data_IF_196252990179
#
_entry.id   IF_196252990179
#
_cell.length_a   1.000
_cell.length_b   1.000
_cell.length_c   1.000
_cell.angle_alpha   90.00
_cell.angle_beta   90.00
_cell.angle_gamma   90.00
#
_symmetry.space_group_name_H-M   'P 1'
#
loop_
_entity.id
_entity.type
_entity.pdbx_description
1 polymer ?
#
# COMPACT_ATOMS: atom_id res chain seq x y z
N UNK A 1 -10.41 19.01 -1.85
CA UNK A 1 -8.52 19.20 -2.45
C UNK A 1 -8.00 17.73 -1.80
N UNK A 2 -8.80 16.82 -2.25
CA UNK A 2 -8.29 15.37 -1.81
C UNK A 2 -7.71 14.28 -3.09
N UNK A 3 -7.26 15.20 -4.63
CA UNK A 3 -7.06 14.11 -5.62
C UNK A 3 -5.76 13.74 -5.11
N UNK A 4 -4.84 14.41 -4.57
CA UNK A 4 -3.48 14.41 -4.15
C UNK A 4 -3.28 12.98 -3.30
N UNK A 5 -4.07 13.39 -2.56
CA UNK A 5 -4.29 11.97 -1.23
C UNK A 5 -4.59 10.44 -1.90
N UNK A 6 -5.36 10.58 -2.59
CA UNK A 6 -6.04 8.83 -3.56
C UNK A 6 -4.81 9.23 -4.50
N UNK A 7 -4.01 9.57 -5.05
CA UNK A 7 -2.64 9.41 -5.85
C UNK A 7 -1.36 9.12 -5.28
N UNK A 8 -1.28 9.66 -4.14
CA UNK A 8 -0.33 9.50 -2.89
C UNK A 8 0.29 7.77 -2.57
N UNK A 9 0.68 6.78 -3.52
CA UNK A 9 0.90 5.75 -3.04
C UNK A 9 1.37 5.50 -1.65
N UNK A 10 2.22 6.65 -0.96
CA UNK A 10 2.72 6.60 0.48
C UNK A 10 1.41 6.55 1.40
N UNK A 11 0.41 7.07 1.16
CA UNK A 11 -0.61 7.03 2.34
C UNK A 11 -1.60 6.13 2.34
N UNK A 12 -1.80 5.42 1.30
CA UNK A 12 -2.85 4.09 0.90
C UNK A 12 -1.99 3.02 1.02
N UNK A 13 -0.83 2.61 0.06
CA UNK A 13 -0.25 1.12 0.01
C UNK A 13 0.95 0.86 0.92
N UNK A 14 1.91 2.14 0.75
CA UNK A 14 2.93 1.74 1.77
C UNK A 14 2.43 1.58 3.27
N UNK A 15 1.87 2.38 3.98
CA UNK A 15 0.64 1.84 5.37
C UNK A 15 0.28 0.52 5.05
N UNK A 16 -0.38 0.28 4.12
CA UNK A 16 -1.23 -0.94 3.68
C UNK A 16 0.02 -2.23 3.68
N UNK A 17 0.57 -1.90 3.23
CA UNK A 17 1.96 -2.84 2.84
C UNK A 17 2.68 -3.15 4.25
N UNK A 18 3.21 -2.22 4.96
CA UNK A 18 3.74 -2.11 6.57
C UNK A 18 2.85 -2.45 7.11
N UNK A 19 2.10 -2.26 6.63
CA UNK A 19 0.88 -3.41 8.13
C UNK A 19 1.05 -4.54 8.33
N UNK A 20 0.57 -5.03 6.62
CA UNK A 20 0.63 -6.97 6.72
C UNK A 20 1.84 -7.68 7.15
N UNK A 21 3.17 -6.65 7.02
CA UNK A 21 4.75 -7.23 7.13
C UNK A 21 5.16 -7.04 8.79
N UNK A 22 4.82 -6.08 9.48
CA UNK A 22 5.04 -5.73 10.44
C UNK A 22 4.25 -6.38 11.54
N UNK A 23 3.20 -6.40 11.55
CA UNK A 23 2.14 -6.97 12.38
C UNK A 23 1.86 -8.27 12.56
N UNK A 24 2.60 -9.01 11.46
CA UNK A 24 2.91 -10.52 11.64
C UNK A 24 3.21 -11.52 12.59
N UNK A 25 2.59 -12.22 13.32
CA UNK A 25 2.63 -13.35 14.32
C UNK A 25 2.35 -12.26 16.13
N UNK A 26 1.47 -11.12 15.73
CA UNK A 26 1.44 -10.26 16.75
C UNK A 26 2.59 -9.66 17.14
N UNK A 27 2.32 -8.23 17.66
CA UNK A 27 3.20 -7.22 17.74
C UNK A 27 2.87 -7.01 19.12
N UNK A 28 3.88 -7.34 20.45
CA UNK A 28 3.45 -6.94 21.96
C UNK A 28 4.22 -5.97 22.78
N UNK A 29 5.29 -5.42 21.54
CA UNK A 29 6.01 -4.56 22.80
C UNK A 29 6.20 -3.16 20.76
N UNK A 30 6.70 -2.15 21.59
CA UNK A 30 6.91 -1.22 20.79
C UNK A 30 8.29 -1.37 20.24
N UNK A 31 9.10 -2.04 20.60
CA UNK A 31 10.52 -1.91 20.00
C UNK A 31 10.50 -3.19 19.00
N UNK A 32 9.65 -4.56 19.55
CA UNK A 32 9.15 -5.29 18.19
C UNK A 32 8.89 -4.65 17.14
N UNK A 33 7.73 -3.73 17.33
CA UNK A 33 7.37 -3.13 16.15
C UNK A 33 8.24 -2.02 15.23
N UNK A 34 9.16 -1.11 15.94
CA UNK A 34 10.32 -0.52 15.19
C UNK A 34 11.35 -1.66 14.88
N UNK A 35 11.74 -2.38 15.15
CA UNK A 35 12.40 -3.87 14.87
C UNK A 35 11.76 -4.08 13.45
N UNK A 36 10.54 -5.15 13.36
CA UNK A 36 9.53 -5.13 12.22
C UNK A 36 9.17 -4.35 11.49
N UNK A 37 9.40 -3.08 11.33
CA UNK A 37 9.41 -1.81 10.06
C UNK A 37 10.49 -1.84 9.98
N UNK A 38 11.36 -2.00 10.42
CA UNK A 38 13.11 -1.77 9.74
C UNK A 38 13.48 -2.53 9.34
N UNK A 39 13.18 -3.72 9.62
CA UNK A 39 13.35 -5.00 8.84
C UNK A 39 12.69 -5.08 7.40
N UNK A 40 11.64 -4.53 7.54
CA UNK A 40 10.19 -4.58 6.59
C UNK A 40 10.90 -3.61 5.41
N UNK A 41 11.68 -2.62 5.62
CA UNK A 41 12.03 -1.93 4.63
C UNK A 41 13.34 -2.20 4.17
N UNK A 42 14.53 -2.69 4.98
CA UNK A 42 15.40 -2.90 4.62
C UNK A 42 15.60 -3.95 3.84
N UNK A 43 15.06 -5.22 4.33
CA UNK A 43 14.76 -6.21 3.33
C UNK A 43 14.52 -6.49 2.22
N UNK A 44 13.33 -5.61 1.71
CA UNK A 44 12.00 -5.45 0.77
C UNK A 44 11.84 -4.16 -0.17
N UNK A 45 13.08 -3.44 0.02
CA UNK A 45 13.15 -2.04 -0.78
C UNK A 45 12.28 -2.17 -2.09
N UNK A 46 12.96 -3.22 -3.40
CA UNK A 46 12.34 -3.63 -4.34
C UNK A 46 10.80 -3.76 -4.26
N UNK A 47 10.67 -4.67 -3.12
CA UNK A 47 9.18 -5.21 -3.37
C UNK A 47 8.35 -4.49 -3.07
N UNK A 48 8.53 -3.00 -2.15
CA UNK A 48 8.47 -2.07 -1.77
C UNK A 48 7.52 -1.11 -2.50
N UNK A 49 8.88 -0.54 -3.72
CA UNK A 49 9.01 0.11 -4.75
C UNK A 49 7.87 -0.29 -5.75
N UNK A 50 8.05 -1.81 -5.82
CA UNK A 50 7.18 -2.11 -7.61
C UNK A 50 5.65 -2.13 -6.80
N UNK A 51 5.78 -2.44 -5.37
CA UNK A 51 3.95 -2.79 -5.22
C UNK A 51 3.15 -1.20 -5.08
N UNK A 52 4.51 -0.02 -4.76
CA UNK A 52 4.01 1.54 -4.54
C UNK A 52 3.33 1.93 -6.13
N UNK A 53 4.48 1.45 -6.95
CA UNK A 53 4.31 1.66 -8.58
C UNK A 53 2.89 1.03 -9.22
N UNK A 54 2.73 -0.45 -8.85
CA UNK A 54 1.43 -1.09 -9.57
C UNK A 54 0.19 -0.36 -8.69
N UNK A 55 0.28 0.16 -7.42
CA UNK A 55 -0.72 1.38 -6.84
C UNK A 55 -1.27 2.18 -7.60
N UNK A 56 0.01 2.81 -7.89
CA UNK A 56 -0.37 4.44 -8.45
C UNK A 56 -0.51 4.06 -9.94
N UNK A 57 -0.17 2.90 -10.65
CA UNK A 57 -1.17 2.57 -11.83
C UNK A 57 -2.54 1.93 -11.90
N UNK A 58 -2.91 1.15 -10.98
CA UNK A 58 -4.15 0.51 -10.95
C UNK A 58 -4.96 1.75 -10.13
N UNK A 59 -4.70 2.69 -9.36
CA UNK A 59 -5.02 3.76 -9.36
C UNK A 59 -5.61 4.99 -10.63
N UNK A 60 -4.91 5.17 -11.24
CA UNK A 60 -4.61 5.88 -12.43
C UNK A 60 -5.53 5.12 -13.21
N UNK A 61 -5.83 3.80 -13.38
CA UNK A 61 -6.64 2.73 -14.53
C UNK A 61 -8.01 3.26 -13.80
N UNK A 62 -7.98 3.52 -11.67
CA UNK A 62 -9.09 3.66 -11.75
C UNK A 62 -9.91 4.99 -11.92
N UNK A 63 -9.55 6.22 -12.16
CA UNK A 63 -9.48 7.26 -12.45
C UNK A 63 -9.97 7.27 -13.38
N UNK A 64 -9.56 6.42 -14.53
CA UNK A 64 -9.84 6.62 -16.17
C UNK A 64 -11.16 5.82 -16.00
N UNK A 65 -11.52 4.71 -15.63
CA UNK A 65 -12.83 4.19 -15.37
C UNK A 65 -14.09 4.86 -15.07
N UNK A 66 -13.44 5.70 -14.11
CA UNK A 66 -14.37 6.37 -13.46
C UNK A 66 -14.58 8.26 -14.37
N UNK A 67 -14.32 8.36 -15.60
CA UNK A 67 -14.15 9.09 -16.09
C UNK A 67 -13.99 10.54 -14.85
N UNK A 68 -12.79 10.22 -13.92
CA UNK A 68 -12.68 11.43 -13.06
C UNK A 68 -12.90 11.77 -11.46
N UNK A 69 -14.06 10.78 -11.66
CA UNK A 69 -14.99 10.57 -9.99
C UNK A 69 -14.19 10.19 -9.06
N UNK A 70 -14.43 10.00 -8.11
CA UNK A 70 -13.79 10.11 -7.02
C UNK A 70 -13.46 8.80 -6.40
N UNK A 71 -12.34 8.08 -6.09
CA UNK A 71 -12.20 6.41 -5.91
C UNK A 71 -12.37 6.55 -4.69
N UNK A 72 -12.85 6.74 -3.51
CA UNK A 72 -12.94 6.38 -1.95
C UNK A 72 -13.74 4.97 -1.59
N UNK A 73 -14.90 4.77 -2.72
CA UNK A 73 -15.60 4.18 -2.81
C UNK A 73 -15.14 2.26 -3.09
N UNK A 74 -14.03 2.35 -3.89
CA UNK A 74 -13.61 1.10 -4.35
C UNK A 74 -13.17 -0.04 -3.29
N UNK A 75 -13.16 -0.48 -3.02
CA UNK A 75 -12.30 -2.15 -2.52
C UNK A 75 -11.38 -2.29 -2.98
N UNK A 76 -10.07 -2.00 -3.08
CA UNK A 76 -9.26 -1.86 -3.99
C UNK A 76 -8.49 -3.44 -2.90
N UNK A 77 -8.64 -4.58 -4.04
CA UNK A 77 -7.97 -5.72 -3.17
C UNK A 77 -6.00 -5.68 -3.15
N UNK A 78 -5.48 -6.08 -2.28
CA UNK A 78 -4.36 -6.37 -2.52
C UNK A 78 -3.54 -7.09 -3.99
N UNK A 79 -2.55 -6.48 -4.41
CA UNK A 79 -2.59 -6.61 -5.29
C UNK A 79 -1.94 -8.09 -5.65
N UNK A 80 -1.79 -9.12 -4.48
CA UNK A 80 -1.20 -10.03 -4.36
C UNK A 80 -2.54 -11.21 -4.42
N UNK A 81 -3.48 -10.44 -4.81
CA UNK A 81 -4.46 -11.51 -5.28
C UNK A 81 -5.33 -11.32 -6.71
N UNK A 82 -4.62 -10.89 -6.90
CA UNK A 82 -5.02 -10.38 -8.80
C UNK A 82 -4.08 -11.34 -9.72
N UNK A 83 -3.12 -12.12 -9.25
CA UNK A 83 -1.84 -12.92 -10.18
C UNK A 83 -1.84 -14.38 -9.76
N UNK A 84 -3.05 -14.97 -8.84
CA UNK A 84 -3.43 -16.31 -9.40
C UNK A 84 -5.00 -16.66 -9.54
#
# INVERSE_FOLDING_TARGET
MSILSDLTSCDFFLWGYLKSKVYVGGVLTLTTLKVNILLTVLNNPLDLLLSAVENVVYRMQCVVHEKGAHIEGYHIPSPRKQFY
#
